data_IF_199564273446
#
_entry.id   IF_199564273446
#
_cell.length_a   1.000
_cell.length_b   1.000
_cell.length_c   1.000
_cell.angle_alpha   90.00
_cell.angle_beta   90.00
_cell.angle_gamma   90.00
#
_symmetry.space_group_name_H-M   'P 1'
#
loop_
_entity.id
_entity.type
_entity.pdbx_description
1 polymer ?
#
# COMPACT_ATOMS: atom_id res chain seq x y z
N UNK A 1 -16.57 11.85 -10.45
CA UNK A 1 -15.03 13.13 -9.99
C UNK A 1 -15.01 12.44 -8.82
N UNK A 2 -13.04 11.43 -8.73
CA UNK A 2 -12.71 11.45 -7.96
C UNK A 2 -11.88 12.36 -7.48
N UNK A 3 -12.20 12.51 -6.35
CA UNK A 3 -11.80 13.98 -4.83
C UNK A 3 -10.00 14.15 -5.59
N UNK A 4 -9.92 14.84 -5.36
CA UNK A 4 -7.91 15.95 -5.23
C UNK A 4 -7.76 14.65 -4.20
N UNK A 5 -8.01 14.29 -3.21
CA UNK A 5 -7.35 13.32 -2.38
C UNK A 5 -7.46 12.10 -2.73
N UNK A 6 -8.14 11.33 -3.21
CA UNK A 6 -8.02 9.80 -4.49
C UNK A 6 -7.14 10.47 -5.38
N UNK A 7 -6.95 11.45 -5.99
CA UNK A 7 -5.74 11.52 -7.50
C UNK A 7 -4.52 11.27 -6.52
N UNK A 8 -4.17 12.00 -5.42
CA UNK A 8 -3.25 12.17 -4.79
C UNK A 8 -2.80 10.64 -4.05
N UNK A 9 -3.30 9.65 -3.71
CA UNK A 9 -3.54 8.83 -3.56
C UNK A 9 -2.69 7.66 -4.32
N UNK A 10 -3.68 7.86 -5.65
CA UNK A 10 -3.40 6.60 -6.70
C UNK A 10 -2.18 6.79 -7.25
N UNK A 11 -1.85 8.74 -7.40
CA UNK A 11 -0.03 8.87 -7.94
C UNK A 11 1.11 8.35 -6.71
N UNK A 12 0.68 8.46 -5.68
CA UNK A 12 1.53 7.88 -4.54
C UNK A 12 1.78 6.29 -4.65
N UNK A 13 0.68 5.60 -4.51
CA UNK A 13 0.25 3.90 -4.50
C UNK A 13 1.07 3.64 -5.69
N UNK A 14 1.02 4.90 -7.09
CA UNK A 14 1.70 4.15 -8.38
C UNK A 14 3.38 4.19 -8.35
N UNK A 15 3.63 5.46 -7.31
CA UNK A 15 5.14 5.36 -7.18
C UNK A 15 5.47 4.36 -6.50
N UNK A 16 5.10 4.36 -5.06
CA UNK A 16 5.36 3.09 -4.35
C UNK A 16 5.03 1.51 -5.16
N UNK A 17 4.42 1.38 -6.14
CA UNK A 17 4.51 0.07 -6.87
C UNK A 17 5.57 0.02 -7.56
N UNK A 18 6.06 1.48 -7.95
CA UNK A 18 7.48 1.21 -8.87
C UNK A 18 8.54 0.90 -8.24
N UNK A 19 8.31 0.89 -6.68
CA UNK A 19 9.29 0.66 -5.62
C UNK A 19 10.28 1.78 -5.28
N UNK A 20 9.80 3.11 -5.74
CA UNK A 20 10.28 4.24 -5.00
C UNK A 20 10.17 4.51 -3.14
N UNK A 21 11.21 5.02 -2.73
CA UNK A 21 11.02 5.04 -1.10
C UNK A 21 10.15 6.02 -0.61
N UNK A 22 9.46 6.10 0.16
CA UNK A 22 8.70 7.05 1.23
C UNK A 22 9.55 8.22 0.88
N UNK A 23 10.37 9.24 0.73
CA UNK A 23 11.27 9.63 0.40
C UNK A 23 11.07 10.32 -0.66
N UNK A 24 12.02 9.43 -1.76
CA UNK A 24 11.48 9.95 -3.17
C UNK A 24 10.10 10.34 -3.48
N UNK A 25 9.25 9.43 -3.41
CA UNK A 25 7.76 9.90 -3.31
C UNK A 25 7.84 11.41 -2.47
N UNK A 26 8.07 11.69 -1.20
CA UNK A 26 7.62 13.17 -0.84
C UNK A 26 8.76 13.88 -1.84
N UNK A 27 9.38 13.75 -2.09
CA UNK A 27 10.50 14.60 -3.00
C UNK A 27 9.90 14.89 -4.05
N UNK A 28 8.92 13.88 -5.17
CA UNK A 28 8.56 14.10 -6.47
C UNK A 28 7.34 14.60 -6.20
N UNK A 29 6.32 14.57 -4.92
CA UNK A 29 5.23 15.56 -4.88
C UNK A 29 5.46 16.41 -4.19
N UNK A 30 6.37 16.94 -3.68
CA UNK A 30 6.45 18.59 -3.30
C UNK A 30 5.64 18.31 -1.27
N UNK A 31 5.69 16.99 -1.12
CA UNK A 31 5.19 16.83 0.40
C UNK A 31 6.55 16.36 1.55
N UNK A 32 5.75 16.27 2.93
CA UNK A 32 6.45 14.95 3.83
C UNK A 32 7.06 13.96 3.87
N UNK A 33 8.03 13.06 3.79
CA UNK A 33 7.96 11.30 4.25
C UNK A 33 7.14 11.20 4.88
N UNK A 34 6.52 11.63 6.10
CA UNK A 34 5.30 11.50 7.29
C UNK A 34 3.95 10.98 6.75
N UNK A 35 3.68 12.33 5.60
CA UNK A 35 2.51 12.75 4.68
C UNK A 35 2.03 11.70 3.75
N UNK A 36 3.37 11.26 3.04
CA UNK A 36 3.69 10.10 2.56
C UNK A 36 3.03 8.70 3.26
N UNK A 37 3.86 8.49 4.16
CA UNK A 37 3.50 7.43 4.95
C UNK A 37 2.41 6.99 5.07
N UNK A 38 1.94 8.02 5.49
CA UNK A 38 -0.02 8.03 6.41
C UNK A 38 -0.70 7.96 5.20
N UNK A 39 -0.44 8.37 4.03
CA UNK A 39 -1.09 8.33 3.27
C UNK A 39 -1.42 6.56 2.88
N UNK A 40 0.06 5.78 2.45
CA UNK A 40 0.26 4.68 1.93
C UNK A 40 0.47 3.16 2.98
N UNK A 41 0.08 3.45 3.96
CA UNK A 41 0.65 2.84 5.20
C UNK A 41 -0.61 3.09 6.10
N UNK A 42 -1.35 1.48 6.33
CA UNK A 42 -2.51 1.80 7.55
C UNK A 42 -1.73 2.60 9.30
N UNK A 43 -2.70 2.29 10.47
CA UNK A 43 -2.15 2.62 11.07
C UNK A 43 -1.39 1.06 12.19
N UNK A 44 -0.67 1.47 13.42
CA UNK A 44 0.43 0.61 13.93
C UNK A 44 -0.97 -0.83 14.50
N UNK A 45 -1.85 -0.72 14.84
CA UNK A 45 -2.85 -1.38 15.34
C UNK A 45 -2.98 -2.07 13.85
N UNK A 46 -3.69 -1.91 12.84
CA UNK A 46 -3.92 -2.59 11.91
C UNK A 46 -2.62 -3.27 11.28
N UNK A 47 -1.60 -2.43 11.38
CA UNK A 47 -0.23 -2.96 10.73
C UNK A 47 -0.50 -4.68 11.31
N UNK A 48 -0.05 -3.80 12.87
CA UNK A 48 0.12 -5.38 13.88
C UNK A 48 -1.04 -6.62 13.27
N UNK A 49 -2.24 -6.39 13.28
CA UNK A 49 -2.72 -7.45 13.13
C UNK A 49 -3.16 -8.08 11.76
N UNK A 50 -2.78 -6.95 11.23
CA UNK A 50 -2.43 -7.75 9.14
C UNK A 50 -1.12 -8.60 9.38
N UNK A 51 -0.01 -8.33 10.01
CA UNK A 51 1.08 -9.10 10.04
C UNK A 51 0.81 -10.28 10.98
N UNK A 52 0.40 -10.24 12.07
CA UNK A 52 -0.35 -11.66 12.90
C UNK A 52 -1.07 -12.54 11.78
N UNK A 53 -1.63 -12.27 11.42
CA UNK A 53 -2.72 -12.99 10.49
C UNK A 53 -1.59 -13.88 9.33
N UNK A 54 -1.02 -12.57 8.69
CA UNK A 54 0.15 -13.15 7.48
C UNK A 54 1.29 -14.23 8.17
N UNK A 55 1.36 -13.79 9.04
CA UNK A 55 2.74 -14.85 10.12
C UNK A 55 3.96 -14.46 9.08
N UNK A 56 3.69 -13.06 8.55
CA UNK A 56 4.92 -11.57 7.95
C UNK A 56 5.19 -13.06 6.34
N UNK A 57 4.18 -13.18 5.64
CA UNK A 57 4.22 -13.81 4.76
C UNK A 57 3.20 -13.15 3.87
N UNK A 58 3.62 -13.01 2.52
CA UNK A 58 2.62 -12.32 1.07
C UNK A 58 1.44 -13.44 0.97
N UNK A 59 0.51 -12.98 1.32
CA UNK A 59 -0.74 -13.53 1.57
C UNK A 59 -0.75 -14.54 0.10
N UNK A 60 -0.29 -14.44 -0.81
CA UNK A 60 -0.74 -14.44 -2.51
C UNK A 60 0.12 -15.80 -2.69
N UNK A 61 1.82 -15.18 -2.78
CA UNK A 61 2.62 -15.51 -3.24
C UNK A 61 3.80 -17.03 -2.01
N UNK A 62 3.65 -16.73 -0.53
CA UNK A 62 4.31 -17.33 0.26
C UNK A 62 5.21 -16.83 0.51
N UNK A 63 6.26 -15.93 0.11
CA UNK A 63 7.59 -15.19 0.42
C UNK A 63 7.45 -14.87 2.02
N UNK A 64 8.43 -14.64 2.23
CA UNK A 64 8.46 -13.68 3.59
C UNK A 64 8.99 -12.43 3.44
N UNK A 65 8.44 -11.97 3.85
CA UNK A 65 8.68 -10.18 4.15
C UNK A 65 8.97 -9.80 5.31
N UNK A 66 8.94 -10.11 6.29
CA UNK A 66 8.61 -9.92 7.91
C UNK A 66 8.39 -8.25 7.98
N UNK A 67 8.26 -7.49 8.73
CA UNK A 67 7.89 -5.97 8.29
C UNK A 67 7.52 -5.12 7.48
N UNK A 68 8.27 -5.71 6.22
CA UNK A 68 8.45 -5.18 5.14
C UNK A 68 7.52 -5.08 4.02
N UNK A 69 6.42 -5.73 4.43
CA UNK A 69 5.31 -6.03 3.04
C UNK A 69 4.07 -5.03 2.92
N UNK A 70 3.78 -5.07 2.00
CA UNK A 70 2.58 -3.78 1.57
C UNK A 70 1.65 -4.28 2.66
N UNK A 71 0.68 -3.09 2.38
CA UNK A 71 -0.33 -3.76 3.04
C UNK A 71 -1.53 -3.00 1.93
N UNK A 72 -2.61 -4.00 1.60
CA UNK A 72 -3.73 -4.24 0.59
C UNK A 72 -4.65 -4.40 0.72
N UNK A 73 -5.62 -3.03 0.62
CA UNK A 73 -7.31 -3.01 1.01
C UNK A 73 -7.93 -4.10 0.40
N UNK A 74 -9.01 -5.43 0.51
CA UNK A 74 -9.65 -6.52 0.08
C UNK A 74 -11.32 -5.46 0.34
N UNK A 75 -11.95 -6.01 -0.83
CA UNK A 75 -11.94 -5.64 -1.88
C UNK A 75 -10.90 -5.00 -2.80
N UNK A 76 -10.05 -5.36 -3.94
CA UNK A 76 -9.67 -4.30 -4.15
C UNK A 76 -9.84 -2.91 -5.09
N UNK A 77 -9.97 -1.76 -4.34
CA UNK A 77 -9.74 -0.38 -5.42
C UNK A 77 -9.22 -0.20 -5.97
N UNK A 78 -9.06 1.51 -6.25
CA UNK A 78 -8.13 2.25 -7.27
C UNK A 78 -6.94 3.03 -6.05
N UNK A 79 -7.35 2.48 -4.77
CA UNK A 79 -6.18 3.24 -3.73
C UNK A 79 -6.78 2.29 -2.75
N UNK A 80 -5.71 1.69 -1.70
CA UNK A 80 -5.75 0.92 -0.36
C UNK A 80 -6.96 1.84 0.57
N UNK A 81 -7.85 0.99 0.86
CA UNK A 81 -8.62 1.32 1.93
C UNK A 81 -8.90 0.95 3.29
N UNK A 82 -8.24 1.93 4.36
CA UNK A 82 -7.94 1.27 5.19
C UNK A 82 -8.41 1.27 6.45
N UNK A 83 -10.15 1.33 5.66
CA UNK A 83 -11.01 1.06 6.74
C UNK A 83 -11.71 -0.83 6.63
N UNK A 84 -11.21 -0.98 5.42
CA UNK A 84 -11.60 -2.18 4.56
C UNK A 84 -10.70 -3.68 5.30
N UNK A 85 -10.65 -4.59 5.20
CA UNK A 85 -10.27 -5.70 5.48
C UNK A 85 -8.75 -5.85 4.75
N UNK A 86 -7.59 -5.90 5.58
CA UNK A 86 -6.12 -5.80 4.75
C UNK A 86 -5.45 -7.20 4.95
N UNK A 87 -4.52 -7.35 3.52
CA UNK A 87 -3.95 -8.47 3.46
C UNK A 87 -2.25 -7.94 3.20
N UNK A 88 -1.66 -8.68 4.02
CA UNK A 88 -0.22 -8.50 3.26
C UNK A 88 0.69 -9.06 2.45
N UNK A 89 0.89 -7.94 0.94
CA UNK A 89 1.81 -8.04 0.26
C UNK A 89 2.92 -8.34 -0.02
N UNK A 90 3.89 -8.45 -1.03
CA UNK A 90 5.02 -8.37 -1.79
C UNK A 90 4.83 -7.07 -2.61
N UNK A 91 5.92 -6.21 -2.85
CA UNK A 91 5.86 -5.24 -4.13
C UNK A 91 4.80 -5.89 -4.92
N UNK A 92 6.15 -7.25 -5.73
CA UNK A 92 5.22 -7.55 -7.11
C UNK A 92 3.76 -7.92 -7.43
N UNK A 93 3.27 -8.86 -6.09
CA UNK A 93 1.57 -8.65 -6.18
C UNK A 93 0.86 -7.88 -5.69
N UNK A 94 1.04 -6.60 -5.14
CA UNK A 94 0.75 -5.70 -4.72
C UNK A 94 0.79 -5.04 -5.80
N UNK A 95 1.36 -4.95 -6.78
CA UNK A 95 1.75 -4.25 -7.94
C UNK A 95 0.29 -4.85 -9.00
N UNK A 96 0.64 -6.41 -8.85
CA UNK A 96 -0.35 -7.06 -10.07
C UNK A 96 -1.57 -6.87 -9.25
N UNK A 97 -2.10 -6.94 -8.12
CA UNK A 97 -3.75 -6.57 -7.77
C UNK A 97 -4.07 -5.53 -8.10
N UNK A 98 -3.55 -4.25 -8.53
CA UNK A 98 -3.32 -3.26 -8.47
C UNK A 98 -3.96 -2.67 -10.12
N UNK A 99 -2.85 -3.76 -10.60
CA UNK A 99 -2.98 -3.60 -12.42
C UNK A 99 -3.52 -4.35 -13.38
N UNK A 100 -4.29 -5.28 -11.95
CA UNK A 100 -5.74 -5.94 -12.70
C UNK A 100 -6.98 -5.37 -12.19
N UNK A 101 -7.10 -4.21 -11.46
CA UNK A 101 -7.96 -3.55 -10.84
C UNK A 101 -8.25 -2.31 -11.52
N UNK A 102 -7.44 -2.17 -12.54
CA UNK A 102 -7.07 -0.33 -13.13
C UNK A 102 -6.14 0.42 -12.32
N UNK A 103 -4.89 0.23 -12.42
CA UNK A 103 -3.94 1.53 -12.23
C UNK A 103 -3.88 2.01 -13.29
#
# INVERSE_FOLDING_TARGET
>A
MLTKNVELRQRALGLWLKGLTFTAIAKDMGVSRQWVHEMLCPGPALRQITYDLARGKCQDCGVHLGRNGHYHSVPTGPIDDFTKPMELLCLTCHGKVHKGGGL
#
